data_IF_116062747788
#
_entry.id   IF_116062747788
#
_cell.length_a   1.000
_cell.length_b   1.000
_cell.length_c   1.000
_cell.angle_alpha   90.00
_cell.angle_beta   90.00
_cell.angle_gamma   90.00
#
_symmetry.space_group_name_H-M   'P 1'
#
loop_
_entity.id
_entity.type
_entity.pdbx_description
1 polymer ?
#
# COMPACT_ATOMS: atom_id res chain seq x y z
N UNK A 1 15.79 -26.76 -33.40
CA UNK A 1 16.21 -25.54 -33.95
C UNK A 1 17.18 -24.93 -32.39
N UNK A 2 18.44 -25.10 -32.83
CA UNK A 2 18.80 -24.45 -31.23
C UNK A 2 19.15 -23.28 -32.00
N UNK A 3 19.03 -22.50 -30.66
CA UNK A 3 19.80 -20.86 -30.39
C UNK A 3 20.93 -20.63 -29.17
N UNK A 4 21.30 -20.50 -29.58
CA UNK A 4 23.11 -19.98 -28.54
C UNK A 4 22.76 -18.79 -28.23
N UNK A 5 23.10 -18.52 -26.91
CA UNK A 5 24.03 -17.62 -26.35
C UNK A 5 24.12 -16.28 -27.22
N UNK A 6 24.02 -14.70 -25.97
CA UNK A 6 24.71 -13.51 -26.12
C UNK A 6 24.97 -12.85 -24.55
N UNK A 7 26.19 -12.92 -24.01
CA UNK A 7 26.41 -12.64 -23.48
C UNK A 7 26.85 -11.05 -22.94
N UNK A 8 26.91 -10.13 -22.01
CA UNK A 8 27.68 -8.69 -21.56
C UNK A 8 26.48 -7.59 -21.38
N UNK A 9 26.92 -7.13 -20.07
CA UNK A 9 26.98 -5.97 -19.95
C UNK A 9 27.96 -5.74 -18.26
N UNK A 10 29.35 -5.31 -18.57
CA UNK A 10 29.85 -5.05 -17.43
C UNK A 10 29.39 -3.59 -16.95
N UNK A 11 29.34 -3.38 -16.02
CA UNK A 11 29.67 -1.97 -15.05
C UNK A 11 30.94 -2.02 -14.25
N UNK A 12 31.53 -1.13 -14.40
CA UNK A 12 32.42 -0.95 -13.44
C UNK A 12 32.12 0.46 -12.58
N UNK A 13 32.22 0.69 -11.40
CA UNK A 13 31.96 1.69 -10.90
C UNK A 13 33.51 1.91 -9.65
N UNK A 14 33.64 2.73 -9.17
CA UNK A 14 35.06 3.06 -8.92
C UNK A 14 35.44 3.47 -7.49
N UNK A 15 36.55 2.47 -6.73
CA UNK A 15 37.21 2.96 -5.91
C UNK A 15 37.73 4.67 -5.32
N UNK A 16 37.44 5.14 -4.98
CA UNK A 16 38.05 6.19 -4.54
C UNK A 16 38.29 6.40 -2.93
N UNK A 17 39.15 5.94 -2.10
CA UNK A 17 39.88 5.77 -0.79
C UNK A 17 41.16 5.51 -0.35
N UNK A 18 41.83 7.06 -0.83
CA UNK A 18 43.25 6.60 -0.38
C UNK A 18 43.56 7.08 1.26
N UNK A 19 44.32 6.43 2.05
CA UNK A 19 45.00 6.73 3.62
C UNK A 19 45.81 5.50 3.93
N UNK A 20 47.16 5.16 3.72
CA UNK A 20 48.22 5.20 4.79
C UNK A 20 48.73 3.91 5.36
N UNK A 21 49.60 3.04 4.83
CA UNK A 21 50.36 2.20 5.42
C UNK A 21 51.58 2.93 6.98
N UNK A 22 51.76 2.36 7.73
CA UNK A 22 52.82 1.39 7.76
C UNK A 22 52.94 -0.18 8.46
N UNK A 23 53.46 -0.65 8.36
CA UNK A 23 54.04 -2.50 8.39
C UNK A 23 53.99 -2.57 9.98
N UNK A 24 53.31 -3.45 10.43
CA UNK A 24 54.00 -4.31 11.39
C UNK A 24 53.82 -5.50 11.23
N UNK A 25 55.50 -6.39 11.27
CA UNK A 25 55.53 -7.34 11.52
C UNK A 25 55.17 -8.25 12.71
N UNK A 26 54.13 -9.44 12.60
CA UNK A 26 54.09 -10.49 13.80
C UNK A 26 52.96 -11.46 13.24
N UNK A 27 53.90 -13.07 13.43
CA UNK A 27 53.23 -14.18 13.30
C UNK A 27 52.21 -14.52 13.44
N UNK A 28 52.30 -15.75 12.28
CA UNK A 28 51.24 -16.73 11.89
C UNK A 28 49.96 -17.40 12.86
N UNK A 29 48.83 -16.96 12.99
CA UNK A 29 47.86 -18.12 13.52
C UNK A 29 46.72 -18.01 12.41
N UNK A 30 46.05 -19.30 12.49
CA UNK A 30 45.40 -20.02 11.39
C UNK A 30 44.08 -19.06 11.11
N UNK A 31 43.91 -18.44 10.51
CA UNK A 31 42.14 -18.16 10.13
C UNK A 31 41.98 -19.26 10.15
N UNK A 32 40.56 -19.38 10.91
CA UNK A 32 39.48 -20.58 11.52
C UNK A 32 38.99 -19.26 10.35
N UNK A 33 38.14 -20.31 9.53
CA UNK A 33 37.37 -19.69 7.89
C UNK A 33 35.97 -19.78 8.77
N UNK A 34 35.47 -19.16 9.98
CA UNK A 34 33.98 -19.25 10.00
C UNK A 34 33.44 -18.50 8.85
N UNK A 35 32.92 -18.93 8.15
CA UNK A 35 31.83 -18.71 6.89
C UNK A 35 31.02 -18.32 7.41
N UNK A 36 30.77 -16.64 6.79
CA UNK A 36 29.80 -16.07 7.25
C UNK A 36 28.30 -16.85 7.05
N UNK A 37 27.48 -17.24 7.96
CA UNK A 37 26.04 -17.73 8.16
C UNK A 37 25.82 -17.01 6.83
N UNK A 38 25.31 -17.49 5.69
CA UNK A 38 24.39 -16.56 4.90
C UNK A 38 23.19 -16.51 5.36
N UNK A 39 22.72 -15.91 6.26
CA UNK A 39 21.44 -15.61 6.38
C UNK A 39 20.11 -15.20 5.45
N UNK A 40 19.95 -16.21 4.94
CA UNK A 40 18.76 -16.13 4.04
C UNK A 40 18.12 -16.01 4.80
N UNK A 41 17.39 -14.49 4.85
CA UNK A 41 15.93 -13.40 4.92
C UNK A 41 15.47 -14.14 4.18
N UNK A 42 14.89 -15.32 4.23
CA UNK A 42 13.15 -15.47 3.97
C UNK A 42 11.93 -14.61 4.11
N UNK A 43 12.35 -13.64 2.89
CA UNK A 43 11.25 -12.71 3.10
C UNK A 43 10.28 -13.85 2.97
N UNK A 44 9.14 -13.89 3.59
CA UNK A 44 7.64 -14.37 3.57
C UNK A 44 7.90 -14.32 2.31
N UNK A 45 6.86 -14.92 1.51
CA UNK A 45 6.48 -14.65 0.29
C UNK A 45 5.01 -13.86 0.90
N UNK A 46 4.46 -12.62 0.65
CA UNK A 46 3.30 -11.89 0.76
C UNK A 46 2.40 -12.59 0.00
N UNK A 47 1.22 -12.33 0.83
CA UNK A 47 -0.24 -13.12 0.02
C UNK A 47 -0.03 -12.39 -1.25
N UNK A 48 -0.55 -13.36 -2.22
CA UNK A 48 -1.29 -13.12 -3.37
C UNK A 48 -2.00 -12.60 -3.60
N UNK A 49 -2.65 -11.70 -5.06
CA UNK A 49 -3.53 -11.00 -4.97
C UNK A 49 -4.31 -12.04 -5.15
N UNK A 50 -4.78 -13.12 -5.27
CA UNK A 50 -6.16 -14.10 -5.44
C UNK A 50 -6.44 -14.20 -3.99
N UNK A 51 -5.50 -14.60 -2.91
CA UNK A 51 -5.68 -14.70 -1.64
C UNK A 51 -6.05 -13.79 -0.82
N UNK A 52 -5.38 -12.41 -1.12
CA UNK A 52 -6.81 -11.68 -0.97
C UNK A 52 -7.62 -11.04 -1.15
N UNK A 53 -8.17 -11.11 -2.73
CA UNK A 53 -8.69 -11.22 -2.86
C UNK A 53 -10.02 -11.79 -2.38
N UNK A 54 -9.78 -13.60 -2.01
CA UNK A 54 -10.49 -14.86 -1.35
C UNK A 54 -10.82 -13.74 0.23
N UNK A 55 -10.19 -13.29 0.94
CA UNK A 55 -9.77 -12.90 1.84
C UNK A 55 -10.72 -11.38 2.09
N UNK A 56 -11.19 -10.76 0.84
CA UNK A 56 -11.83 -9.50 1.05
C UNK A 56 -13.25 -10.02 0.61
N UNK A 57 -13.23 -11.02 -0.05
CA UNK A 57 -14.54 -11.56 -0.15
C UNK A 57 -15.31 -12.29 1.06
N UNK A 58 -14.21 -13.06 1.99
CA UNK A 58 -15.02 -13.32 3.05
C UNK A 58 -15.33 -12.31 4.17
N UNK A 59 -14.49 -11.39 4.14
CA UNK A 59 -14.82 -9.89 5.14
C UNK A 59 -17.15 -9.65 4.67
N UNK A 60 -17.16 -9.61 3.63
CA UNK A 60 -17.99 -9.25 2.99
C UNK A 60 -18.50 -7.59 2.52
N UNK A 61 -19.70 -7.23 2.53
CA UNK A 61 -19.66 -5.89 2.71
C UNK A 61 -19.00 -5.06 4.02
N UNK A 62 -17.98 -3.85 3.76
CA UNK A 62 -18.22 -3.23 5.21
C UNK A 62 -19.21 -2.79 5.64
N UNK A 63 -19.28 -2.89 6.70
CA UNK A 63 -20.79 -1.80 7.53
C UNK A 63 -20.50 -2.43 8.85
N UNK A 64 -19.47 -2.50 9.28
CA UNK A 64 -18.74 -2.47 10.95
C UNK A 64 -17.70 -1.78 11.09
N UNK A 65 -17.09 -1.27 12.05
CA UNK A 65 -15.52 -0.92 12.26
C UNK A 65 -14.55 -2.01 12.30
N UNK A 66 -15.50 -3.08 12.49
CA UNK A 66 -14.31 -4.29 12.85
C UNK A 66 -13.89 -5.06 11.28
N UNK A 67 -15.15 -4.73 10.45
CA UNK A 67 -14.76 -5.08 8.96
C UNK A 67 -13.71 -3.94 8.46
N UNK A 68 -14.12 -2.92 8.59
CA UNK A 68 -13.24 -2.21 8.40
C UNK A 68 -11.68 -2.09 8.61
N UNK A 69 -11.63 -2.40 9.68
CA UNK A 69 -10.42 -2.78 10.15
C UNK A 69 -9.49 -4.37 9.53
N UNK A 70 -9.90 -5.44 9.63
CA UNK A 70 -9.90 -6.38 8.72
C UNK A 70 -9.46 -6.37 7.12
N UNK A 71 -10.28 -4.99 6.31
CA UNK A 71 -9.85 -5.04 5.41
C UNK A 71 -8.36 -4.48 4.87
N UNK A 72 -8.21 -3.13 5.93
CA UNK A 72 -7.09 -2.31 6.47
C UNK A 72 -6.32 -3.61 6.85
N UNK A 73 -6.08 -4.08 7.39
CA UNK A 73 -4.99 -5.52 8.20
C UNK A 73 -4.44 -6.45 6.89
N UNK A 74 -5.57 -6.99 6.37
CA UNK A 74 -5.58 -7.84 4.63
C UNK A 74 -4.42 -6.96 3.73
N UNK A 75 -4.73 -5.83 3.62
CA UNK A 75 -3.64 -4.69 2.70
C UNK A 75 -2.25 -4.60 3.35
N UNK A 76 -2.20 -4.44 4.92
CA UNK A 76 -0.51 -4.36 5.42
C UNK A 76 0.15 -5.73 5.63
N UNK A 77 -0.69 -6.27 5.42
CA UNK A 77 0.10 -8.25 5.76
C UNK A 77 0.17 -8.23 4.03
N UNK A 78 -0.93 -7.74 3.17
CA UNK A 78 -0.29 -7.83 1.44
C UNK A 78 0.50 -6.90 1.04
N UNK A 79 1.65 -6.93 0.37
CA UNK A 79 2.53 -5.27 0.81
C UNK A 79 2.29 -4.51 -0.98
N UNK A 80 0.92 -5.33 -1.50
CA UNK A 80 0.22 -5.11 -3.20
C UNK A 80 0.22 -3.48 -3.26
N UNK A 81 0.67 -2.27 -3.55
CA UNK A 81 0.41 -1.21 -3.99
C UNK A 81 -0.70 -1.34 -4.08
N UNK A 82 -1.33 -1.91 -4.86
CA UNK A 82 -2.48 -1.91 -6.25
C UNK A 82 -3.95 -2.12 -5.31
N UNK A 83 -3.48 -2.76 -3.60
CA UNK A 83 -4.51 -2.79 -2.81
C UNK A 83 -4.81 -1.82 -2.22
N UNK A 84 -4.41 -0.68 -2.04
CA UNK A 84 -4.06 0.62 -1.60
C UNK A 84 -5.68 1.30 -1.36
N UNK A 85 -6.29 1.06 -2.68
CA UNK A 85 -7.72 1.51 -3.14
C UNK A 85 -9.00 0.67 -1.98
N UNK A 86 -8.76 -0.21 -1.35
CA UNK A 86 -9.37 -1.17 -0.32
C UNK A 86 -9.27 -0.28 0.80
N UNK A 87 -8.37 -0.34 1.23
CA UNK A 87 -7.71 -0.02 2.55
C UNK A 87 -8.01 1.90 3.01
N UNK A 88 -7.95 2.29 1.39
CA UNK A 88 -8.31 3.93 1.42
C UNK A 88 -9.52 4.04 2.02
N UNK A 89 -10.69 3.51 1.01
CA UNK A 89 -11.83 3.97 1.37
C UNK A 89 -12.50 3.17 2.37
N UNK A 90 -11.97 1.67 2.89
CA UNK A 90 -12.48 1.00 3.71
C UNK A 90 -11.98 2.56 5.70
N UNK A 91 -10.84 2.99 5.13
CA UNK A 91 -10.64 3.64 6.69
C UNK A 91 -11.61 4.76 6.19
N UNK A 92 -12.09 5.15 4.92
CA UNK A 92 -13.09 6.63 4.91
C UNK A 92 -14.28 6.48 5.68
N UNK A 93 -14.75 5.35 5.93
CA UNK A 93 -16.20 5.32 6.16
C UNK A 93 -16.02 4.62 8.09
N UNK A 94 -14.96 4.66 8.49
CA UNK A 94 -14.47 4.08 9.74
C UNK A 94 -14.22 5.87 10.90
N UNK A 95 -14.04 5.49 12.33
CA UNK A 95 -13.43 6.08 12.83
C UNK A 95 -12.16 7.24 12.65
N UNK A 96 -11.84 8.29 13.40
CA UNK A 96 -10.78 9.42 13.41
C UNK A 96 -9.06 8.51 13.53
N UNK A 97 -9.90 7.49 14.46
CA UNK A 97 -8.53 6.76 15.13
C UNK A 97 -7.71 6.05 14.13
N UNK A 98 -9.31 4.79 13.73
CA UNK A 98 -9.39 4.02 12.55
C UNK A 98 -8.60 4.47 11.30
N UNK A 99 -8.84 5.69 10.95
CA UNK A 99 -8.48 6.18 9.98
C UNK A 99 -7.53 6.58 9.58
N UNK A 100 -6.51 7.01 11.06
CA UNK A 100 -4.87 7.54 11.09
C UNK A 100 -4.16 6.56 10.80
N UNK A 101 -4.57 5.22 11.72
CA UNK A 101 -3.82 3.91 11.83
C UNK A 101 -3.61 3.18 10.48
N UNK A 102 -4.92 3.37 10.11
CA UNK A 102 -4.95 2.89 8.33
C UNK A 102 -3.96 3.34 7.32
N UNK A 103 -3.91 4.94 7.25
CA UNK A 103 -3.22 5.66 6.88
C UNK A 103 -1.70 5.82 7.20
N UNK A 104 -1.37 5.61 8.53
CA UNK A 104 0.06 4.55 8.24
C UNK A 104 0.72 3.61 8.27
N UNK A 105 -0.03 2.40 8.35
CA UNK A 105 -0.17 1.06 7.44
C UNK A 105 -0.29 1.58 5.83
N UNK A 106 -0.71 2.31 5.04
CA UNK A 106 -0.64 2.38 3.94
C UNK A 106 0.53 3.49 3.33
N UNK A 107 0.79 4.26 4.17
CA UNK A 107 2.58 4.97 4.49
C UNK A 107 3.15 3.72 3.77
N UNK A 108 3.05 2.54 5.24
CA UNK A 108 4.15 1.84 5.03
C UNK A 108 4.43 0.77 3.70
N UNK A 109 3.31 0.71 2.83
CA UNK A 109 2.98 0.02 1.68
C UNK A 109 3.70 0.74 1.04
N UNK A 110 3.06 1.86 0.39
CA UNK A 110 3.89 2.56 -0.47
C UNK A 110 4.99 3.30 -0.52
N UNK A 111 6.05 3.60 0.65
CA UNK A 111 7.07 4.09 1.21
C UNK A 111 7.15 5.47 1.04
N UNK A 112 5.67 6.36 1.75
CA UNK A 112 5.97 7.65 1.60
C UNK A 112 4.91 7.90 2.99
N UNK A 113 5.79 8.96 3.74
CA UNK A 113 4.79 9.21 4.61
C UNK A 113 4.17 10.42 4.11
N UNK A 114 2.98 11.01 4.91
CA UNK A 114 2.51 12.71 4.47
C UNK A 114 3.33 13.79 5.66
N UNK A 115 3.02 14.89 5.19
CA UNK A 115 3.85 15.67 5.88
C UNK A 115 3.43 16.50 7.43
N UNK A 116 1.93 15.90 7.66
CA UNK A 116 1.23 15.82 8.64
C UNK A 116 0.11 15.08 8.78
N UNK A 117 -0.17 14.77 10.38
CA UNK A 117 -1.20 13.78 10.36
C UNK A 117 -2.77 14.28 10.67
N UNK A 118 -2.67 15.53 10.02
CA UNK A 118 -4.14 16.07 9.97
C UNK A 118 -4.63 15.18 9.12
N UNK A 119 -6.03 15.31 9.52
CA UNK A 119 -7.22 14.24 8.57
C UNK A 119 -7.11 14.84 7.17
N UNK A 120 -7.62 16.31 7.05
CA UNK A 120 -7.15 17.23 5.72
C UNK A 120 -5.99 16.67 5.07
N UNK A 121 -4.81 16.78 5.86
CA UNK A 121 -3.65 16.55 5.14
C UNK A 121 -3.49 14.82 4.74
N UNK A 122 -3.63 13.71 5.41
CA UNK A 122 -3.67 12.49 5.25
C UNK A 122 -4.43 12.40 4.15
N UNK A 123 -6.09 12.69 3.74
CA UNK A 123 -7.14 11.98 3.15
C UNK A 123 -6.44 12.77 1.87
N UNK A 124 -6.21 14.12 1.67
CA UNK A 124 -5.00 14.87 0.73
C UNK A 124 -3.94 14.08 -0.02
N UNK A 125 -3.17 13.95 0.27
CA UNK A 125 -2.06 12.89 0.59
C UNK A 125 -2.33 11.71 -0.35
N UNK A 126 -2.80 10.79 0.60
CA UNK A 126 -2.87 9.33 -0.09
C UNK A 126 -4.23 9.51 -0.76
N UNK A 127 -4.74 10.54 -0.94
CA UNK A 127 -5.58 10.28 -3.06
C UNK A 127 -5.08 11.24 -3.95
N UNK A 128 -3.89 11.87 -3.12
CA UNK A 128 -3.09 12.71 -4.40
C UNK A 128 -2.73 11.76 -5.22
N UNK A 129 -1.78 10.54 -4.42
CA UNK A 129 -1.31 9.55 -4.61
C UNK A 129 -1.98 8.39 -5.55
N UNK A 130 -2.92 7.78 -5.04
CA UNK A 130 -3.74 6.82 -6.00
C UNK A 130 -4.38 7.88 -6.85
N UNK A 131 -4.58 9.05 -7.17
CA UNK A 131 -4.78 9.66 -8.23
C UNK A 131 -3.81 9.78 -9.25
N UNK A 132 -2.20 9.77 -9.22
CA UNK A 132 -1.29 9.80 -9.52
C UNK A 132 -1.22 8.65 -10.14
N UNK A 133 -0.61 7.63 -9.28
CA UNK A 133 0.21 6.22 -9.64
C UNK A 133 -0.82 5.18 -10.15
N UNK A 134 -2.12 5.53 -9.77
CA UNK A 134 -3.91 4.80 -11.05
C UNK A 134 -3.54 3.35 -10.58
N UNK A 135 -3.27 2.90 -9.19
CA UNK A 135 -3.44 1.73 -8.80
C UNK A 135 -4.22 0.55 -9.38
N UNK A 136 -4.14 -0.52 -9.89
CA UNK A 136 -5.22 -1.49 -10.49
C UNK A 136 -5.54 -2.10 -9.66
N UNK A 137 -6.73 -2.01 -8.99
CA UNK A 137 -7.43 -3.11 -7.68
C UNK A 137 -8.26 -4.05 -8.22
N UNK A 138 -8.01 -4.18 -9.29
CA UNK A 138 -8.55 -5.21 -10.23
C UNK A 138 -10.37 -5.42 -10.23
N UNK A 139 -10.95 -6.04 -11.04
CA UNK A 139 -12.54 -5.85 -11.18
C UNK A 139 -13.01 -6.30 -10.15
N UNK A 140 -12.75 -6.74 -8.92
CA UNK A 140 -13.39 -7.29 -7.47
C UNK A 140 -13.36 -5.81 -6.73
N UNK A 141 -12.76 -4.96 -7.20
CA UNK A 141 -13.11 -3.83 -6.19
C UNK A 141 -13.98 -2.89 -6.75
N UNK A 142 -14.63 -2.67 -8.44
CA UNK A 142 -15.78 -2.50 -8.37
C UNK A 142 -16.99 -2.94 -7.66
N UNK A 143 -17.66 -4.26 -7.65
CA UNK A 143 -18.86 -4.27 -6.79
C UNK A 143 -18.77 -4.38 -5.12
N UNK A 144 -17.46 -4.23 -4.67
CA UNK A 144 -16.71 -3.79 -3.74
C UNK A 144 -17.37 -2.54 -2.94
N UNK A 145 -16.26 -1.78 -3.93
CA UNK A 145 -16.49 -0.26 -3.22
C UNK A 145 -18.38 0.17 -3.64
N UNK A 146 -18.62 -0.42 -4.54
CA UNK A 146 -20.57 -0.44 -4.65
C UNK A 146 -21.21 -0.04 -3.48
N UNK A 147 -20.82 -1.26 -3.15
CA UNK A 147 -21.37 -2.27 -1.68
C UNK A 147 -21.19 -1.38 -0.25
N UNK A 148 -19.74 -0.84 -0.35
CA UNK A 148 -19.38 -0.25 0.38
C UNK A 148 -20.10 1.41 0.82
N UNK A 149 -20.22 2.09 -0.70
CA UNK A 149 -20.61 3.11 -0.48
C UNK A 149 -22.25 2.98 -0.19
N UNK A 150 -23.00 1.87 -0.68
CA UNK A 150 -24.33 1.81 -0.46
C UNK A 150 -24.86 1.77 0.84
N UNK A 151 -24.14 1.52 1.53
CA UNK A 151 -24.73 1.96 3.39
C UNK A 151 -24.50 3.43 3.46
N UNK A 152 -23.86 4.19 2.99
CA UNK A 152 -24.13 5.94 2.87
C UNK A 152 -25.36 6.41 2.18
N UNK A 153 -25.64 6.17 1.20
CA UNK A 153 -26.86 6.32 -0.43
C UNK A 153 -26.79 5.05 -0.96
N UNK A 154 -27.76 4.20 -0.95
CA UNK A 154 -27.91 2.86 -2.14
C UNK A 154 -27.90 3.56 -3.23
N UNK A 155 -28.08 4.77 -3.93
CA UNK A 155 -27.35 5.27 -4.87
C UNK A 155 -26.08 5.40 -5.57
N UNK A 156 -25.44 5.28 -4.78
CA UNK A 156 -24.30 5.00 -5.24
C UNK A 156 -23.76 3.46 -6.00
N UNK A 157 -24.01 2.11 -5.47
CA UNK A 157 -24.14 1.12 -6.02
C UNK A 157 -23.89 1.04 -7.67
N UNK A 158 -25.16 1.09 -7.92
CA UNK A 158 -25.59 1.86 -9.23
C UNK A 158 -24.79 3.03 -9.99
N UNK A 159 -24.44 3.64 -9.78
CA UNK A 159 -23.35 4.79 -10.45
C UNK A 159 -22.35 4.45 -10.26
N UNK A 160 -21.88 3.34 -9.29
CA UNK A 160 -20.17 2.99 -9.67
C UNK A 160 -19.90 2.15 -10.17
N UNK A 161 -21.05 1.20 -10.30
CA UNK A 161 -21.27 0.09 -11.31
C UNK A 161 -21.35 0.18 -12.67
N UNK A 162 -22.02 1.63 -12.89
CA UNK A 162 -21.71 2.16 -14.37
C UNK A 162 -20.42 2.25 -14.94
N UNK A 163 -19.23 2.28 -13.98
CA UNK A 163 -17.77 2.51 -14.79
C UNK A 163 -17.28 1.08 -14.68
N UNK A 164 -16.71 1.08 -15.92
CA UNK A 164 -16.15 -0.96 -15.92
C UNK A 164 -15.00 -0.61 -15.86
N UNK A 165 -13.98 0.42 -15.45
CA UNK A 165 -12.60 0.49 -15.00
C UNK A 165 -12.15 0.40 -13.92
N UNK A 166 -11.84 -0.47 -13.62
CA UNK A 166 -11.10 -0.48 -11.89
C UNK A 166 -10.45 0.79 -11.33
N UNK A 167 -9.60 1.03 -12.57
CA UNK A 167 -8.67 2.23 -11.96
C UNK A 167 -9.07 3.36 -11.76
N UNK A 168 -9.99 3.93 -12.99
CA UNK A 168 -11.54 4.86 -13.20
C UNK A 168 -11.67 4.99 -11.67
N UNK A 169 -12.77 3.61 -11.18
CA UNK A 169 -13.37 3.77 -9.94
C UNK A 169 -12.20 4.25 -8.51
N UNK A 170 -11.21 3.49 -8.73
CA UNK A 170 -10.24 3.50 -7.39
C UNK A 170 -10.22 5.45 -7.85
N UNK A 171 -9.90 6.21 -8.82
CA UNK A 171 -10.20 7.80 -8.91
C UNK A 171 -11.06 8.15 -8.53
N UNK A 172 -12.33 7.60 -8.29
CA UNK A 172 -13.37 8.12 -7.93
C UNK A 172 -13.10 8.06 -6.37
N UNK A 173 -12.96 9.71 -5.63
CA UNK A 173 -12.69 9.84 -4.19
C UNK A 173 -13.76 10.64 -4.05
N UNK A 174 -14.50 10.44 -3.31
CA UNK A 174 -16.46 11.08 -2.72
C UNK A 174 -15.36 11.72 -1.40
N UNK A 175 -15.03 13.31 -1.95
CA UNK A 175 -14.94 14.21 -0.47
C UNK A 175 -15.94 14.72 0.43
N UNK A 176 -16.02 13.78 1.50
CA UNK A 176 -17.06 14.12 2.69
C UNK A 176 -16.63 15.81 2.74
N UNK A 177 -17.68 16.48 3.14
CA UNK A 177 -17.77 17.64 4.07
C UNK A 177 -17.71 17.42 5.34
N UNK A 178 -16.93 17.77 6.05
CA UNK A 178 -16.72 17.05 7.48
C UNK A 178 -17.92 18.17 8.12
N UNK A 179 -18.99 17.53 8.58
CA UNK A 179 -20.17 18.26 9.79
C UNK A 179 -19.11 19.36 10.31
N UNK A 180 -19.40 20.45 10.12
CA UNK A 180 -18.51 21.95 10.71
C UNK A 180 -17.63 22.35 9.40
N UNK A 181 -17.11 21.74 8.71
CA UNK A 181 -16.30 22.12 7.98
C UNK A 181 -16.67 22.96 6.65
N UNK A 182 -18.09 23.37 6.77
CA UNK A 182 -18.61 24.21 5.79
C UNK A 182 -19.80 25.02 6.86
N UNK A 183 -19.39 26.54 7.38
CA UNK A 183 -19.67 26.78 8.52
C UNK A 183 -21.38 27.02 8.05
N UNK A 184 -21.81 27.36 6.57
CA UNK A 184 -22.94 27.19 6.02
C UNK A 184 -23.85 26.12 6.40
N UNK A 185 -23.27 25.09 6.46
CA UNK A 185 -24.50 23.69 6.40
C UNK A 185 -24.14 22.69 8.37
N UNK A 186 -24.10 23.84 9.11
CA UNK A 186 -23.60 23.48 10.61
C UNK A 186 -25.42 23.90 11.50
N UNK A 187 -25.88 24.41 10.71
CA UNK A 187 -27.18 25.24 11.45
C UNK A 187 -28.38 24.49 11.11
N UNK A 188 -28.66 23.35 10.42
CA UNK A 188 -30.02 22.39 9.76
C UNK A 188 -30.28 21.65 10.80
#
# INVERSE_FOLDING_TARGET
>A
MNRLYVLAAVVLAACSGTGAEPSGVGTSDPIETTVPATVSSVESPGSTRAEIEATLAGIGPVTTLDQAKAVIEAVGGGMETDLVPYAYDAARVSDAETFRAAMATIGGVIGEAPPTDEFRSLSRFYGDWIMNNAPDPGPAYIPWKGALFANIDPEFEPLIASVEDPVTVARLQWGGVLRGGIPELNDA
#
